data_IF_121941136422
#
_entry.id   IF_121941136422
#
_cell.length_a   1.000
_cell.length_b   1.000
_cell.length_c   1.000
_cell.angle_alpha   90.00
_cell.angle_beta   90.00
_cell.angle_gamma   90.00
#
_symmetry.space_group_name_H-M   'P 1'
#
loop_
_entity.id
_entity.type
_entity.pdbx_description
1 polymer ?
#
# COMPACT_ATOMS: atom_id res chain seq x y z
N UNK A 1 53.56 -18.60 -34.25
CA UNK A 1 53.01 -18.81 -35.67
C UNK A 1 51.84 -19.66 -35.91
N UNK A 2 50.47 -19.18 -37.07
CA UNK A 2 49.42 -19.81 -36.72
C UNK A 2 49.84 -21.00 -37.44
N UNK A 3 49.08 -22.10 -37.30
CA UNK A 3 48.99 -23.14 -38.00
C UNK A 3 47.73 -23.02 -39.13
N UNK A 4 48.37 -22.85 -40.56
CA UNK A 4 47.30 -22.96 -41.48
C UNK A 4 47.13 -24.29 -41.49
N UNK A 5 45.86 -24.69 -42.09
CA UNK A 5 45.26 -25.69 -42.11
C UNK A 5 45.43 -26.39 -43.75
N UNK A 6 45.54 -27.05 -44.20
CA UNK A 6 45.52 -27.18 -45.24
C UNK A 6 44.27 -27.98 -45.83
N UNK A 7 43.32 -27.56 -46.66
CA UNK A 7 42.62 -27.78 -47.25
C UNK A 7 42.00 -28.79 -48.10
N UNK A 8 41.44 -30.03 -47.82
CA UNK A 8 41.83 -30.78 -48.58
C UNK A 8 40.05 -30.71 -49.52
N UNK A 9 40.11 -29.92 -50.43
CA UNK A 9 38.98 -30.24 -51.38
C UNK A 9 39.64 -30.74 -52.74
N UNK A 10 39.26 -31.81 -52.75
CA UNK A 10 39.02 -33.22 -53.84
C UNK A 10 38.40 -32.24 -54.85
N UNK A 11 39.35 -32.19 -55.93
CA UNK A 11 38.53 -31.24 -57.03
C UNK A 11 37.28 -32.72 -57.86
N UNK A 12 36.61 -31.98 -58.75
CA UNK A 12 36.03 -32.87 -59.52
C UNK A 12 37.48 -33.99 -60.25
N UNK A 13 36.66 -35.07 -59.91
CA UNK A 13 37.15 -36.83 -60.25
C UNK A 13 36.59 -36.92 -61.60
N UNK A 14 36.90 -36.16 -62.92
CA UNK A 14 36.38 -36.30 -64.31
C UNK A 14 36.42 -34.76 -65.28
N UNK A 15 36.28 -34.90 -66.01
CA UNK A 15 35.69 -34.11 -67.51
C UNK A 15 34.27 -33.92 -67.41
N UNK A 16 33.82 -32.78 -67.25
CA UNK A 16 32.46 -33.02 -67.45
C UNK A 16 32.25 -32.64 -68.65
N UNK A 17 31.66 -33.49 -69.40
CA UNK A 17 30.94 -33.86 -70.96
C UNK A 17 29.85 -32.18 -71.58
N UNK A 18 29.81 -31.30 -70.47
CA UNK A 18 29.13 -29.75 -70.26
C UNK A 18 29.76 -28.50 -70.90
N UNK A 19 30.29 -28.40 -72.79
CA UNK A 19 30.65 -27.28 -73.07
C UNK A 19 30.30 -25.83 -72.62
N UNK A 20 29.26 -25.70 -71.63
CA UNK A 20 28.45 -24.68 -71.57
C UNK A 20 29.36 -24.09 -70.49
N UNK A 21 29.50 -22.61 -70.45
CA UNK A 21 30.25 -21.67 -68.88
C UNK A 21 29.08 -21.94 -67.86
N UNK A 22 29.34 -22.64 -67.09
CA UNK A 22 27.87 -21.94 -66.62
C UNK A 22 28.66 -20.62 -65.45
N UNK A 23 27.16 -19.42 -65.43
CA UNK A 23 28.26 -18.13 -64.87
C UNK A 23 28.07 -18.18 -63.35
N UNK A 24 29.14 -17.62 -63.30
CA UNK A 24 29.58 -17.50 -61.60
C UNK A 24 28.19 -16.71 -61.61
N UNK A 25 27.62 -17.09 -60.48
CA UNK A 25 26.31 -16.17 -59.67
C UNK A 25 27.23 -15.66 -59.01
N UNK A 26 27.96 -14.17 -59.29
CA UNK A 26 28.06 -12.98 -57.93
C UNK A 26 27.16 -12.49 -57.89
N UNK A 27 25.90 -12.26 -57.12
CA UNK A 27 24.92 -11.91 -56.49
C UNK A 27 25.15 -12.60 -55.12
N UNK A 28 26.04 -11.64 -54.03
CA UNK A 28 25.64 -11.60 -52.63
C UNK A 28 24.48 -11.27 -52.75
N UNK A 29 22.89 -11.72 -52.55
CA UNK A 29 21.94 -11.14 -51.96
C UNK A 29 22.22 -10.95 -50.21
N UNK A 30 22.30 -9.73 -49.72
CA UNK A 30 22.13 -9.48 -48.57
C UNK A 30 21.04 -10.32 -47.61
N UNK A 31 21.56 -11.05 -46.63
CA UNK A 31 20.76 -11.85 -46.35
C UNK A 31 20.29 -11.29 -45.12
N UNK A 32 18.87 -10.58 -44.92
CA UNK A 32 18.23 -10.46 -44.16
C UNK A 32 18.49 -11.62 -42.48
N UNK A 33 19.08 -11.42 -42.03
CA UNK A 33 19.59 -11.79 -40.66
C UNK A 33 17.86 -12.09 -39.64
N UNK A 34 17.31 -12.96 -39.75
CA UNK A 34 16.37 -13.23 -38.59
C UNK A 34 17.11 -13.93 -37.46
N UNK A 35 16.86 -12.55 -36.61
CA UNK A 35 17.68 -12.84 -35.16
C UNK A 35 18.47 -11.47 -34.60
N UNK A 36 18.82 -11.60 -33.58
CA UNK A 36 19.47 -10.53 -32.06
C UNK A 36 21.16 -10.60 -33.12
N UNK A 37 21.89 -9.88 -32.96
CA UNK A 37 23.06 -10.20 -33.06
C UNK A 37 23.70 -10.40 -32.65
N UNK A 38 24.74 -11.38 -33.18
CA UNK A 38 25.73 -12.24 -32.49
C UNK A 38 26.25 -11.41 -31.32
N UNK A 39 26.36 -11.97 -29.89
CA UNK A 39 26.97 -11.16 -28.86
C UNK A 39 25.81 -10.83 -28.43
N UNK A 40 24.10 -10.23 -28.61
CA UNK A 40 23.25 -9.88 -27.91
C UNK A 40 23.42 -10.66 -26.47
N UNK A 41 23.29 -12.43 -25.81
CA UNK A 41 24.00 -12.19 -24.64
C UNK A 41 24.06 -11.76 -23.51
N UNK A 42 25.55 -11.30 -24.25
CA UNK A 42 26.87 -10.88 -23.70
C UNK A 42 26.97 -9.35 -22.87
N UNK A 43 26.24 -8.97 -24.04
CA UNK A 43 26.25 -7.54 -23.61
C UNK A 43 25.81 -7.64 -22.07
N UNK A 44 25.70 -7.26 -21.22
CA UNK A 44 25.02 -6.91 -20.06
C UNK A 44 24.96 -5.09 -20.00
N UNK A 45 23.68 -4.91 -20.53
CA UNK A 45 22.81 -3.83 -20.46
C UNK A 45 23.68 -2.35 -20.56
N UNK A 46 24.76 -2.48 -21.71
CA UNK A 46 24.96 -1.00 -21.69
C UNK A 46 24.15 0.17 -22.21
N UNK A 47 23.97 0.55 -21.04
CA UNK A 47 22.87 1.52 -20.94
C UNK A 47 22.40 2.44 -21.64
N UNK A 48 21.44 2.34 -22.32
CA UNK A 48 20.44 2.60 -23.61
C UNK A 48 20.09 4.38 -22.57
N UNK A 49 21.18 5.17 -22.31
CA UNK A 49 20.46 6.65 -21.51
C UNK A 49 19.62 7.03 -22.79
N UNK A 50 18.99 7.19 -23.51
CA UNK A 50 17.89 8.25 -23.93
C UNK A 50 16.26 7.48 -23.76
N UNK A 51 15.74 9.00 -22.99
CA UNK A 51 14.36 9.06 -22.83
C UNK A 51 13.75 7.92 -23.36
N UNK A 52 12.71 7.01 -22.75
CA UNK A 52 11.44 7.34 -22.84
C UNK A 52 11.04 5.90 -21.44
N UNK A 53 10.60 6.39 -20.50
CA UNK A 53 10.06 5.00 -19.48
C UNK A 53 8.88 4.23 -20.08
N UNK A 54 9.11 3.65 -20.76
CA UNK A 54 8.31 2.87 -21.34
C UNK A 54 7.96 1.42 -20.32
N UNK A 55 6.53 1.57 -19.82
CA UNK A 55 6.32 0.58 -18.52
C UNK A 55 6.02 -0.43 -19.38
N UNK A 56 7.13 -1.08 -19.57
CA UNK A 56 7.21 -2.81 -19.88
C UNK A 56 7.06 -3.52 -18.59
N UNK A 57 5.74 -4.86 -18.85
CA UNK A 57 5.77 -5.31 -17.74
C UNK A 57 6.88 -6.28 -17.68
N UNK A 58 7.68 -5.82 -16.53
CA UNK A 58 8.34 -6.78 -15.46
C UNK A 58 7.90 -8.08 -14.72
N UNK A 59 8.40 -8.84 -14.96
CA UNK A 59 8.20 -10.45 -14.64
C UNK A 59 8.13 -9.71 -12.98
N UNK A 60 6.60 -10.92 -12.94
CA UNK A 60 6.29 -10.24 -11.51
C UNK A 60 7.17 -11.33 -10.36
N UNK A 61 7.84 -12.42 -10.70
CA UNK A 61 9.07 -12.78 -10.06
C UNK A 61 9.68 -11.61 -9.54
N UNK A 62 10.54 -10.78 -10.45
CA UNK A 62 11.44 -10.20 -10.01
C UNK A 62 10.55 -8.95 -9.63
N UNK A 63 10.80 -8.89 -8.13
CA UNK A 63 10.40 -7.75 -7.43
C UNK A 63 10.56 -6.33 -8.16
N UNK A 64 10.26 -5.08 -7.22
CA UNK A 64 10.69 -3.64 -7.99
C UNK A 64 12.21 -3.41 -7.25
N UNK A 65 13.13 -3.64 -8.27
CA UNK A 65 14.38 -3.06 -7.46
C UNK A 65 14.47 -1.08 -7.98
N UNK A 66 13.69 -0.87 -7.90
CA UNK A 66 13.39 0.81 -7.98
C UNK A 66 13.95 1.58 -6.53
N UNK A 67 15.42 2.25 -6.46
CA UNK A 67 16.13 2.64 -5.51
C UNK A 67 15.09 3.55 -5.11
N UNK A 68 15.09 3.29 -3.55
CA UNK A 68 13.85 4.30 -2.45
C UNK A 68 15.03 5.37 -2.00
N UNK A 69 14.02 6.45 -2.53
CA UNK A 69 15.06 8.15 -1.71
C UNK A 69 15.01 7.89 -0.26
N UNK A 70 16.16 7.84 0.41
CA UNK A 70 15.65 8.04 1.92
C UNK A 70 15.58 9.28 2.48
N UNK A 71 15.83 10.20 1.56
CA UNK A 71 16.08 11.85 2.30
C UNK A 71 14.42 11.91 1.97
N UNK A 72 13.32 11.92 1.01
CA UNK A 72 12.31 11.93 1.14
C UNK A 72 11.40 12.54 2.81
N UNK A 73 12.49 11.42 3.76
CA UNK A 73 11.72 11.68 4.77
C UNK A 73 12.13 12.83 6.08
N UNK A 74 13.46 12.97 5.55
CA UNK A 74 14.33 13.76 6.67
C UNK A 74 14.39 15.35 6.45
N UNK A 75 13.27 15.63 5.51
CA UNK A 75 13.28 17.44 5.40
C UNK A 75 11.72 17.78 5.42
N UNK A 76 10.99 17.23 5.59
CA UNK A 76 9.27 16.64 5.63
C UNK A 76 9.17 17.20 4.18
N UNK A 77 9.71 16.69 3.23
CA UNK A 77 8.92 16.64 1.69
C UNK A 77 8.29 15.98 1.65
N UNK A 78 7.21 15.79 2.22
CA UNK A 78 5.87 15.22 1.82
C UNK A 78 5.20 16.69 1.02
N UNK A 79 4.68 16.58 -0.13
CA UNK A 79 3.97 17.44 -0.76
C UNK A 79 2.43 17.54 -0.15
N UNK A 80 2.18 18.63 0.84
CA UNK A 80 0.79 18.72 1.90
C UNK A 80 0.26 18.96 0.62
N UNK A 81 -0.87 18.03 0.43
CA UNK A 81 -2.33 17.74 -0.01
C UNK A 81 -2.26 18.45 1.61
N UNK A 82 -3.61 19.45 1.27
CA UNK A 82 -4.28 20.16 2.58
C UNK A 82 -5.16 19.13 3.14
N UNK A 83 -3.68 18.46 3.93
CA UNK A 83 -4.29 17.59 5.20
C UNK A 83 -5.19 18.08 6.27
N UNK A 84 -5.76 17.17 6.96
CA UNK A 84 -6.66 18.08 7.65
C UNK A 84 -6.00 17.85 8.97
N UNK A 85 -6.15 18.70 9.72
CA UNK A 85 -5.13 18.70 10.94
C UNK A 85 -5.17 17.30 11.21
N UNK A 86 -3.42 17.31 11.53
CA UNK A 86 -3.02 15.94 11.73
C UNK A 86 -4.26 15.22 13.05
N UNK A 87 -4.95 14.16 13.21
CA UNK A 87 -5.65 13.87 14.09
C UNK A 87 -4.78 13.22 14.93
N UNK A 88 -4.84 13.22 16.27
CA UNK A 88 -4.35 12.50 17.42
C UNK A 88 -4.11 11.43 17.16
N UNK A 89 -3.00 10.61 16.77
CA UNK A 89 -3.50 8.92 17.12
C UNK A 89 -3.07 8.86 18.66
N UNK A 90 -4.26 8.24 19.37
CA UNK A 90 -4.37 8.00 20.83
C UNK A 90 -3.58 6.06 20.78
N UNK A 91 -3.01 5.93 21.96
CA UNK A 91 -2.28 4.61 21.29
C UNK A 91 -3.71 3.67 21.51
N UNK A 92 -4.42 3.78 22.80
CA UNK A 92 -5.32 3.36 22.96
C UNK A 92 -7.10 4.09 22.92
N UNK A 93 -8.03 3.42 22.64
CA UNK A 93 -9.65 3.77 22.92
C UNK A 93 -9.95 4.89 24.40
N UNK A 94 -9.34 3.78 25.32
CA UNK A 94 -9.43 4.79 26.78
C UNK A 94 -8.74 5.93 27.02
N UNK A 95 -7.35 5.87 26.52
CA UNK A 95 -6.60 7.54 26.18
C UNK A 95 -7.35 7.95 25.38
N UNK A 96 -7.98 7.56 24.64
CA UNK A 96 -8.52 8.93 23.57
C UNK A 96 -10.26 9.30 24.61
N UNK A 97 -10.69 8.51 24.85
CA UNK A 97 -11.83 9.19 26.25
C UNK A 97 -10.88 9.55 26.73
N UNK A 98 -10.60 9.35 27.69
CA UNK A 98 -10.02 10.06 29.17
C UNK A 98 -9.08 11.56 28.37
N UNK A 99 -8.89 12.06 27.29
CA UNK A 99 -8.27 12.96 26.59
C UNK A 99 -9.73 13.94 25.99
N UNK A 100 -10.90 13.08 25.43
CA UNK A 100 -12.01 13.55 25.34
C UNK A 100 -12.57 14.70 27.16
N UNK A 101 -12.50 13.87 27.93
CA UNK A 101 -12.99 14.21 29.37
C UNK A 101 -12.30 15.10 29.68
N UNK A 102 -11.28 15.39 29.33
CA UNK A 102 -9.96 15.88 30.02
C UNK A 102 -10.24 17.68 29.31
N UNK A 103 -11.11 17.45 27.95
CA UNK A 103 -10.85 18.92 26.82
C UNK A 103 -11.64 19.53 27.57
N UNK A 104 -10.53 20.81 27.94
CA UNK A 104 -10.95 21.96 28.49
C UNK A 104 -11.92 22.85 27.61
N UNK A 105 -11.64 23.07 26.37
CA UNK A 105 -12.34 23.58 25.74
C UNK A 105 -13.97 22.95 25.07
N UNK A 106 -14.01 22.03 25.33
CA UNK A 106 -15.06 21.13 25.70
C UNK A 106 -15.90 21.43 26.68
N UNK A 107 -15.85 21.51 28.19
CA UNK A 107 -16.10 22.06 29.31
C UNK A 107 -16.48 23.37 28.97
N UNK A 108 -16.08 24.52 28.72
CA UNK A 108 -16.28 25.70 27.86
C UNK A 108 -17.31 25.69 27.72
N UNK A 109 -17.15 24.89 26.56
CA UNK A 109 -19.06 25.03 25.83
C UNK A 109 -20.25 24.17 26.38
N UNK A 110 -19.75 23.63 26.76
CA UNK A 110 -20.87 23.37 27.67
C UNK A 110 -21.11 23.67 28.84
N UNK A 111 -20.73 24.81 29.57
CA UNK A 111 -20.65 25.72 30.57
C UNK A 111 -21.34 27.05 30.14
N UNK A 112 -21.17 27.27 28.90
CA UNK A 112 -21.49 28.28 27.87
C UNK A 112 -22.96 27.73 27.27
N UNK A 113 -22.85 26.94 26.90
CA UNK A 113 -24.77 26.14 26.76
C UNK A 113 -25.65 26.21 27.32
N UNK A 114 -24.98 25.97 28.52
CA UNK A 114 -26.36 26.66 30.27
C UNK A 114 -26.88 28.08 30.16
N UNK A 115 -25.66 28.78 29.64
CA UNK A 115 -25.60 30.47 30.03
C UNK A 115 -26.69 30.38 28.60
N UNK A 116 -26.35 30.57 27.35
CA UNK A 116 -26.37 30.79 26.15
C UNK A 116 -26.58 30.18 25.29
N UNK A 117 -27.33 30.54 24.30
CA UNK A 117 -26.71 29.52 22.88
C UNK A 117 -25.74 29.30 22.22
N UNK A 118 -24.70 28.53 21.61
CA UNK A 118 -23.67 28.37 20.94
C UNK A 118 -23.82 28.63 19.34
N UNK A 119 -23.26 28.84 19.05
CA UNK A 119 -22.25 29.15 17.51
C UNK A 119 -22.86 28.21 17.21
N UNK A 120 -22.91 27.90 15.98
CA UNK A 120 -23.17 26.55 14.86
C UNK A 120 -21.72 25.82 14.88
N UNK A 121 -20.72 26.92 14.53
CA UNK A 121 -19.30 25.98 14.21
C UNK A 121 -19.05 25.02 15.87
N UNK A 122 -19.16 25.93 17.08
CA UNK A 122 -18.85 25.59 18.30
C UNK A 122 -20.32 23.95 18.86
N UNK A 123 -21.70 24.78 18.31
CA UNK A 123 -22.50 23.17 18.85
C UNK A 123 -21.95 22.00 17.94
N UNK A 124 -21.52 22.22 16.10
CA UNK A 124 -21.22 20.88 15.15
C UNK A 124 -20.15 20.49 16.46
N UNK A 125 -18.82 21.20 16.80
CA UNK A 125 -17.66 20.70 17.64
C UNK A 125 -18.40 19.94 19.21
N UNK A 126 -19.08 20.21 19.37
CA UNK A 126 -19.34 19.36 20.83
C UNK A 126 -20.28 18.38 20.70
N UNK A 127 -21.18 18.01 19.48
CA UNK A 127 -21.64 16.91 18.80
C UNK A 127 -20.94 16.01 18.24
N UNK A 128 -19.63 16.82 17.67
CA UNK A 128 -18.88 16.07 16.95
C UNK A 128 -18.46 15.01 18.56
N UNK A 129 -18.01 15.46 19.32
CA UNK A 129 -17.12 15.02 20.41
C UNK A 129 -18.09 14.36 20.94
N UNK A 130 -19.13 14.49 21.57
CA UNK A 130 -19.65 13.75 21.95
C UNK A 130 -20.47 12.34 21.27
N UNK A 131 -20.64 12.78 20.12
CA UNK A 131 -20.67 11.41 19.49
C UNK A 131 -19.26 10.34 19.57
N UNK A 132 -18.41 11.13 19.30
CA UNK A 132 -16.81 10.10 19.42
C UNK A 132 -16.87 9.97 20.71
N UNK A 133 -17.28 10.42 21.77
CA UNK A 133 -17.47 9.72 22.95
C UNK A 133 -18.16 8.86 23.64
N UNK A 134 -19.29 8.58 22.70
CA UNK A 134 -20.47 7.24 22.58
C UNK A 134 -19.94 6.08 21.75
N UNK A 135 -19.08 6.73 21.11
CA UNK A 135 -18.61 5.42 20.05
C UNK A 135 -17.27 4.57 21.13
N UNK A 136 -16.60 5.34 21.90
CA UNK A 136 -15.38 4.73 22.48
C UNK A 136 -15.97 3.94 23.89
N UNK A 137 -17.02 4.65 24.69
CA UNK A 137 -17.73 3.39 25.69
C UNK A 137 -18.38 2.67 25.10
N UNK A 138 -18.94 2.47 23.58
CA UNK A 138 -19.92 1.06 22.69
C UNK A 138 -18.45 0.19 22.55
N UNK A 139 -17.04 0.49 22.14
CA UNK A 139 -16.00 -0.25 21.91
C UNK A 139 -15.35 -0.44 22.76
N UNK A 140 -15.69 0.22 24.68
CA UNK A 140 -14.70 -0.39 25.48
C UNK A 140 -15.83 -1.18 26.41
N UNK A 141 -17.05 -1.26 26.34
CA UNK A 141 -18.17 -1.93 26.79
C UNK A 141 -18.61 -1.56 28.00
N UNK A 142 -18.60 -0.22 28.17
CA UNK A 142 -18.98 0.59 29.27
C UNK A 142 -20.67 0.92 28.53
N UNK A 143 -21.68 0.02 28.85
CA UNK A 143 -23.21 -0.04 28.28
C UNK A 143 -23.59 1.16 28.91
N UNK A 144 -23.71 2.35 28.26
CA UNK A 144 -24.19 3.43 28.41
C UNK A 144 -25.59 2.78 28.65
N UNK A 145 -26.33 3.02 30.00
CA UNK A 145 -27.87 2.97 29.72
C UNK A 145 -28.26 3.86 28.85
N UNK A 146 -28.87 3.31 27.45
CA UNK A 146 -29.94 3.74 26.49
C UNK A 146 -31.04 4.65 27.51
N UNK A 147 -31.75 5.55 27.68
CA UNK A 147 -32.52 6.20 28.10
C UNK A 147 -33.93 5.27 28.11
N UNK A 148 -33.95 4.00 27.88
CA UNK A 148 -34.77 3.14 27.71
C UNK A 148 -35.17 2.67 29.17
N UNK A 149 -36.52 3.22 29.78
CA UNK A 149 -36.66 3.62 30.72
C UNK A 149 -37.39 2.00 31.64
N UNK A 150 -36.70 0.89 31.33
CA UNK A 150 -36.66 -0.38 31.67
C UNK A 150 -35.74 -1.28 32.52
N UNK A 151 -34.47 -0.34 33.25
CA UNK A 151 -33.70 -0.71 33.86
C UNK A 151 -34.04 -1.50 35.13
N UNK A 152 -35.33 -2.11 35.83
CA UNK A 152 -35.29 -2.86 36.89
C UNK A 152 -34.89 -4.10 36.69
N UNK A 153 -35.18 -4.73 35.27
CA UNK A 153 -34.33 -6.62 35.17
C UNK A 153 -32.92 -6.46 34.61
N UNK A 154 -32.50 -5.31 34.62
CA UNK A 154 -30.61 -5.39 34.49
C UNK A 154 -30.22 -4.99 35.63
N UNK A 155 -30.66 -5.65 36.64
CA UNK A 155 -29.38 -5.01 38.38
C UNK A 155 -28.49 -6.64 38.56
N UNK A 156 -27.62 -6.58 37.88
CA UNK A 156 -26.64 -7.45 38.28
C UNK A 156 -26.83 -8.43 40.11
N UNK A 157 -26.80 -7.48 40.60
CA UNK A 157 -27.28 -7.94 42.37
C UNK A 157 -28.87 -8.19 42.63
N UNK A 158 -29.50 -8.00 41.74
CA UNK A 158 -31.49 -8.65 41.80
C UNK A 158 -31.21 -9.76 42.36
N UNK A 159 -29.67 -11.02 41.54
CA UNK A 159 -29.79 -12.30 41.99
C UNK A 159 -29.63 -12.76 43.07
N UNK A 160 -29.32 -11.17 43.90
CA UNK A 160 -28.78 -11.55 45.41
C UNK A 160 -29.50 -11.72 46.36
N UNK A 161 -30.86 -10.64 45.97
CA UNK A 161 -31.34 -9.95 47.01
C UNK A 161 -32.98 -11.24 46.66
N UNK A 162 -33.04 -12.00 45.67
CA UNK A 162 -33.84 -13.15 45.72
C UNK A 162 -33.44 -14.57 46.52
N UNK A 163 -32.01 -14.18 47.07
CA UNK A 163 -31.38 -15.61 47.69
C UNK A 163 -31.93 -14.87 49.33
N UNK A 164 -32.77 -15.68 49.61
CA UNK A 164 -33.11 -15.72 51.42
C UNK A 164 -32.61 -16.87 51.85
N UNK A 165 -31.94 -16.31 53.23
CA UNK A 165 -31.07 -17.00 54.35
C UNK A 165 -31.83 -18.33 54.92
N UNK A 166 -32.99 -17.80 54.60
CA UNK A 166 -33.79 -18.95 55.65
C UNK A 166 -33.90 -20.00 54.44
N UNK A 167 -34.22 -20.01 53.30
CA UNK A 167 -34.68 -21.42 52.05
C UNK A 167 -33.37 -22.48 52.69
N UNK A 168 -31.93 -21.97 53.18
CA UNK A 168 -31.18 -22.75 53.59
C UNK A 168 -31.46 -23.52 54.53
N UNK A 169 -32.30 -23.39 55.93
CA UNK A 169 -32.35 -24.24 57.03
C UNK A 169 -33.50 -25.17 57.08
N UNK A 170 -32.98 -26.26 56.86
CA UNK A 170 -33.85 -27.60 57.24
C UNK A 170 -34.67 -27.60 58.70
#
# INVERSE_FOLDING_TARGET
MPRHKKSRKIGKIGISKDERPTPRITSSKPKNKCGKKPGSRQQLNAAESNGHKNTQKTDSRIGSKTSIDLNKYKDGGVKKTKSKAPEKRYFSPKEELDAIENDTKLDTLLDKQEQKSLSREEQEYVEAKLKRHSELCKMLGIDLPEEDEDTTDNDPFSSLDAINIDDFKD
#
